data_IF_065755016598
#
_entry.id   IF_065755016598
#
_cell.length_a   1.000
_cell.length_b   1.000
_cell.length_c   1.000
_cell.angle_alpha   90.00
_cell.angle_beta   90.00
_cell.angle_gamma   90.00
#
_symmetry.space_group_name_H-M   'P 1'
#
loop_
_entity.id
_entity.type
_entity.pdbx_description
1 polymer ?
#
# COMPACT_ATOMS: atom_id res chain seq x y z
N UNK A 1 33.38 -7.03 -17.93
CA UNK A 1 32.40 -7.73 -16.28
C UNK A 1 31.88 -6.10 -15.60
N UNK A 2 30.49 -6.40 -16.02
CA UNK A 2 29.41 -5.40 -15.30
C UNK A 2 29.48 -5.09 -13.73
N UNK A 3 29.66 -4.40 -13.20
CA UNK A 3 29.91 -4.40 -11.91
C UNK A 3 28.35 -4.36 -11.32
N UNK A 4 28.03 -4.92 -10.37
CA UNK A 4 26.52 -5.16 -9.92
C UNK A 4 25.60 -4.02 -9.37
N UNK A 5 24.76 -3.61 -10.21
CA UNK A 5 24.30 -2.15 -9.73
C UNK A 5 23.38 -2.05 -8.39
N UNK A 6 23.14 -3.04 -7.80
CA UNK A 6 22.88 -3.24 -6.55
C UNK A 6 22.84 -4.35 -5.80
N UNK A 7 24.27 -4.68 -5.34
CA UNK A 7 25.01 -5.76 -4.58
C UNK A 7 25.24 -5.18 -3.55
N UNK A 8 24.46 -3.87 -3.12
CA UNK A 8 24.76 -3.67 -1.09
C UNK A 8 23.23 -2.91 -1.64
N UNK A 9 22.21 -3.41 -1.31
CA UNK A 9 21.20 -2.49 -1.12
C UNK A 9 21.37 -1.49 0.17
N UNK A 10 21.37 -0.19 -0.19
CA UNK A 10 20.70 0.27 1.09
C UNK A 10 19.83 0.00 2.03
N UNK A 11 19.73 -0.90 2.98
CA UNK A 11 18.60 -1.12 3.52
C UNK A 11 17.72 -0.28 4.21
N UNK A 12 16.48 -0.19 3.93
CA UNK A 12 15.30 1.42 4.67
C UNK A 12 15.51 0.95 5.91
N UNK A 13 15.22 1.59 6.89
CA UNK A 13 14.55 1.58 7.66
C UNK A 13 12.82 1.29 7.95
N UNK A 14 12.22 0.62 8.56
CA UNK A 14 10.71 0.42 8.05
C UNK A 14 10.27 1.23 8.47
N UNK A 15 10.57 2.65 9.52
CA UNK A 15 10.14 3.61 9.66
C UNK A 15 10.24 4.74 9.07
N UNK A 16 10.99 4.70 7.45
CA UNK A 16 11.48 5.36 6.98
C UNK A 16 10.51 5.06 5.25
N UNK A 17 9.63 3.74 5.02
CA UNK A 17 8.98 3.31 3.99
C UNK A 17 7.69 4.90 4.06
N UNK A 18 7.69 4.73 2.60
CA UNK A 18 6.13 5.38 2.66
C UNK A 18 5.29 4.64 2.87
N UNK A 19 4.78 5.02 4.45
CA UNK A 19 3.36 4.38 4.58
C UNK A 19 2.02 5.44 4.34
N UNK A 20 1.04 4.84 4.21
CA UNK A 20 0.18 5.50 4.22
C UNK A 20 -0.45 5.99 5.78
N UNK A 21 -0.46 7.31 6.50
CA UNK A 21 -0.80 8.01 7.38
C UNK A 21 -1.80 7.74 7.55
N UNK A 22 -2.08 6.85 8.77
CA UNK A 22 -3.90 6.88 9.18
C UNK A 22 -4.45 7.96 9.69
N UNK A 23 -3.22 9.52 9.42
CA UNK A 23 -3.68 10.51 9.74
C UNK A 23 -4.17 11.15 8.87
N UNK A 24 -5.47 10.43 7.77
CA UNK A 24 -6.19 11.46 7.88
C UNK A 24 -6.69 12.06 9.21
N UNK A 25 -6.35 13.51 9.19
CA UNK A 25 -7.47 14.15 10.16
C UNK A 25 -8.35 14.14 9.83
N UNK A 26 -9.57 13.61 9.60
CA UNK A 26 -11.08 13.51 9.72
C UNK A 26 -11.05 14.94 10.60
N UNK A 27 -11.21 15.98 9.86
CA UNK A 27 -11.95 17.09 10.72
C UNK A 27 -13.26 16.71 11.32
N UNK A 28 -12.90 16.15 12.38
CA UNK A 28 -14.19 15.46 12.93
C UNK A 28 -14.95 16.97 13.16
N UNK A 29 -16.14 17.28 12.15
CA UNK A 29 -17.01 18.16 11.95
C UNK A 29 -17.86 18.81 13.12
N UNK A 30 -17.72 17.90 14.45
CA UNK A 30 -17.70 18.01 15.83
C UNK A 30 -16.64 18.99 16.61
N UNK A 31 -15.08 18.83 15.76
CA UNK A 31 -14.27 19.86 16.63
C UNK A 31 -14.62 21.48 16.04
N UNK A 32 -14.92 21.36 14.56
CA UNK A 32 -14.74 22.70 13.94
C UNK A 32 -16.01 23.24 14.78
N UNK A 33 -16.73 22.95 15.34
CA UNK A 33 -18.18 23.36 16.13
C UNK A 33 -17.97 23.76 17.50
N UNK A 34 -17.05 22.97 18.23
CA UNK A 34 -16.66 22.95 19.49
C UNK A 34 -16.17 24.68 19.47
N UNK A 35 -14.71 25.00 18.33
CA UNK A 35 -14.05 25.82 18.09
C UNK A 35 -15.02 27.19 17.73
N UNK A 36 -15.94 26.84 17.16
CA UNK A 36 -17.48 27.91 16.60
C UNK A 36 -18.01 28.34 17.86
N UNK A 37 -18.23 27.66 18.58
CA UNK A 37 -19.08 27.88 20.18
C UNK A 37 -18.51 28.25 20.81
N UNK A 38 -17.13 27.80 21.10
CA UNK A 38 -15.99 28.56 22.19
C UNK A 38 -15.80 30.27 21.82
N UNK A 39 -15.95 30.52 20.64
CA UNK A 39 -15.41 32.21 19.63
C UNK A 39 -16.44 32.82 19.88
N UNK A 40 -17.98 32.43 19.84
CA UNK A 40 -19.11 33.02 20.15
C UNK A 40 -19.39 33.48 21.53
N UNK A 41 -18.79 32.72 22.37
CA UNK A 41 -18.65 32.94 23.49
C UNK A 41 -17.99 34.09 24.06
N UNK A 42 -19.05 35.11 24.89
CA UNK A 42 -18.52 36.21 24.99
C UNK A 42 -17.89 36.23 26.68
N UNK A 43 -17.20 35.25 27.13
CA UNK A 43 -16.82 34.96 28.73
C UNK A 43 -15.08 35.06 28.32
N UNK A 44 -14.54 36.35 29.01
CA UNK A 44 -13.19 36.69 28.80
C UNK A 44 -13.16 35.63 30.47
N UNK A 45 -11.51 34.76 29.70
CA UNK A 45 -10.73 33.97 30.73
C UNK A 45 -10.58 35.07 32.02
N UNK A 46 -10.92 35.18 32.96
CA UNK A 46 -10.42 35.65 33.97
C UNK A 46 -10.04 34.87 35.24
N UNK A 47 -8.76 34.38 35.47
CA UNK A 47 -8.54 33.71 36.07
C UNK A 47 -9.40 34.20 37.29
N UNK A 48 -9.63 33.01 38.32
CA UNK A 48 -9.81 33.33 40.24
C UNK A 48 -10.61 32.12 40.30
N UNK A 49 -9.45 31.21 41.76
CA UNK A 49 -10.17 30.41 42.80
C UNK A 49 -11.26 30.75 43.68
N UNK A 50 -12.06 30.17 43.71
CA UNK A 50 -12.95 29.80 44.60
C UNK A 50 -13.94 29.07 44.51
N UNK A 51 -13.84 28.32 45.62
CA UNK A 51 -15.32 27.03 45.93
C UNK A 51 -16.79 27.99 46.00
N UNK A 52 -17.74 26.93 45.89
CA UNK A 52 -18.95 26.70 46.29
C UNK A 52 -19.90 26.31 45.69
N UNK A 53 -21.14 25.05 45.77
CA UNK A 53 -22.15 24.68 45.28
C UNK A 53 -23.24 25.96 44.65
N UNK A 54 -23.63 25.24 43.18
CA UNK A 54 -25.31 24.71 43.05
C UNK A 54 -25.57 24.76 42.15
N UNK A 55 -26.21 23.70 41.61
CA UNK A 55 -26.87 23.20 40.45
C UNK A 55 -26.79 23.54 39.02
N UNK A 56 -26.63 22.78 38.21
CA UNK A 56 -26.37 21.94 36.93
C UNK A 56 -28.32 21.95 36.23
N UNK A 57 -28.70 22.78 35.64
CA UNK A 57 -29.77 22.71 35.01
C UNK A 57 -29.37 22.07 33.97
N UNK A 58 -30.35 20.39 34.40
CA UNK A 58 -31.09 19.50 33.34
C UNK A 58 -30.77 19.70 31.90
N UNK A 59 -30.51 19.40 30.88
CA UNK A 59 -30.49 19.08 29.76
C UNK A 59 -31.27 18.31 29.16
N UNK A 60 -32.81 18.51 28.75
CA UNK A 60 -33.77 18.28 28.14
C UNK A 60 -33.13 17.48 26.97
N UNK A 61 -33.63 16.04 26.84
CA UNK A 61 -33.38 15.16 25.83
C UNK A 61 -33.74 15.88 24.73
N UNK A 62 -33.64 16.20 23.79
CA UNK A 62 -34.20 16.79 22.61
C UNK A 62 -34.13 15.48 21.58
N UNK A 63 -35.00 14.62 21.20
CA UNK A 63 -35.48 13.67 19.71
C UNK A 63 -34.65 13.64 19.07
N UNK A 64 -33.90 12.54 19.17
CA UNK A 64 -33.32 11.29 18.03
C UNK A 64 -33.87 11.62 16.79
N UNK A 65 -33.51 12.30 15.77
CA UNK A 65 -33.83 12.44 13.91
C UNK A 65 -32.28 11.42 13.96
N UNK A 66 -32.89 10.41 14.11
CA UNK A 66 -31.61 9.08 13.01
C UNK A 66 -31.60 9.81 12.05
N UNK A 67 -30.19 10.30 11.98
CA UNK A 67 -30.14 10.86 10.44
C UNK A 67 -29.01 9.58 9.45
N UNK A 68 -30.26 8.94 9.47
CA UNK A 68 -29.38 7.51 8.08
C UNK A 68 -29.24 8.33 7.17
N UNK A 69 -27.84 9.45 7.40
CA UNK A 69 -26.61 9.25 6.11
C UNK A 69 -26.45 8.17 5.51
N UNK A 70 -27.72 7.83 4.69
CA UNK A 70 -27.11 6.69 3.76
C UNK A 70 -25.55 7.48 2.60
N UNK A 71 -24.56 6.82 3.53
CA UNK A 71 -23.11 6.80 3.09
C UNK A 71 -23.04 5.90 2.12
N UNK A 72 -23.24 6.09 0.90
CA UNK A 72 -22.81 5.61 -0.20
C UNK A 72 -21.26 6.07 -0.14
N UNK A 73 -20.57 5.04 0.26
CA UNK A 73 -19.34 4.84 0.83
C UNK A 73 -18.50 4.86 -1.10
N UNK A 74 -18.40 5.95 -1.55
CA UNK A 74 -17.51 6.02 -2.38
C UNK A 74 -16.53 5.03 -2.57
N UNK A 75 -16.07 4.11 -2.80
CA UNK A 75 -15.26 3.40 -2.87
C UNK A 75 -13.79 3.79 -3.59
N UNK A 76 -12.86 4.49 -3.00
CA UNK A 76 -11.66 4.82 -3.15
C UNK A 76 -10.94 4.08 -3.99
N UNK A 77 -10.30 4.58 -5.32
CA UNK A 77 -9.91 4.03 -6.65
C UNK A 77 -8.97 3.41 -5.63
N UNK A 78 -8.16 2.33 -6.23
CA UNK A 78 -6.74 1.18 -5.74
C UNK A 78 -5.98 2.77 -6.17
N UNK A 79 -5.04 3.28 -5.56
CA UNK A 79 -3.61 4.16 -5.59
C UNK A 79 -2.00 2.98 -5.79
N UNK A 80 -1.66 3.88 -5.93
CA UNK A 80 -0.03 3.55 -6.52
C UNK A 80 0.49 2.82 -4.81
N UNK A 81 0.02 3.76 -3.97
CA UNK A 81 0.52 3.72 -2.81
C UNK A 81 -0.09 2.55 -1.85
N UNK A 82 -1.40 2.51 -2.33
CA UNK A 82 -1.89 0.35 -1.92
C UNK A 82 -1.16 -0.50 -2.21
N UNK A 83 -0.85 -0.35 -3.69
CA UNK A 83 -0.09 -1.30 -4.35
C UNK A 83 1.17 -1.60 -3.92
N UNK A 84 1.55 -0.50 -3.29
CA UNK A 84 3.31 -0.61 -2.73
C UNK A 84 2.89 -1.12 -1.71
N UNK A 85 2.30 -1.16 -0.42
CA UNK A 85 2.02 -1.65 0.46
C UNK A 85 1.83 -3.40 0.74
N UNK A 86 0.64 -3.37 -0.16
CA UNK A 86 0.90 -4.80 -0.71
C UNK A 86 1.73 -5.72 -0.56
N UNK A 87 2.66 -5.07 -1.49
CA UNK A 87 3.68 -5.99 -1.75
C UNK A 87 5.20 -5.62 -1.06
N UNK A 88 5.37 -4.42 -0.57
CA UNK A 88 6.50 -3.81 0.22
C UNK A 88 6.70 -4.95 1.58
N UNK A 89 5.41 -5.83 2.00
CA UNK A 89 5.87 -6.58 3.17
C UNK A 89 6.78 -8.16 2.56
N UNK A 90 6.64 -8.44 1.02
CA UNK A 90 7.26 -9.34 0.97
C UNK A 90 8.51 -9.72 1.25
N UNK A 91 8.32 -10.90 1.09
CA UNK A 91 10.12 -11.43 1.70
C UNK A 91 11.07 -11.52 0.78
N UNK A 92 11.74 -11.68 1.15
CA UNK A 92 13.16 -11.71 0.20
C UNK A 92 13.13 -13.47 0.26
N UNK A 93 13.43 -14.17 -1.02
CA UNK A 93 13.98 -15.65 -1.11
C UNK A 93 15.35 -15.95 0.02
N UNK A 94 16.27 -15.45 -0.24
CA UNK A 94 17.53 -15.07 0.07
C UNK A 94 18.20 -14.50 1.47
N UNK A 95 17.17 -13.39 1.33
CA UNK A 95 17.12 -12.81 2.94
C UNK A 95 15.84 -12.46 3.70
N UNK A 96 16.19 -11.97 4.78
CA UNK A 96 15.39 -12.25 5.62
C UNK A 96 14.59 -11.16 5.83
N UNK A 97 14.65 -9.87 5.01
CA UNK A 97 14.62 -9.20 4.69
C UNK A 97 13.18 -8.43 3.45
N UNK A 98 12.38 -7.68 3.68
CA UNK A 98 11.33 -7.22 2.76
C UNK A 98 12.06 -7.05 1.50
N UNK A 99 11.20 -7.02 0.77
CA UNK A 99 11.68 -6.11 -1.17
C UNK A 99 11.53 -4.78 -0.59
N UNK A 100 10.93 -4.15 0.05
CA UNK A 100 10.76 -2.79 0.26
C UNK A 100 12.08 -2.22 0.85
N UNK A 101 12.82 -3.04 2.17
CA UNK A 101 13.78 -2.97 2.94
C UNK A 101 14.90 -2.96 1.63
N UNK A 102 14.85 -4.22 0.75
CA UNK A 102 16.22 -4.12 0.02
C UNK A 102 15.98 -3.02 -1.24
N UNK A 103 15.43 -2.26 -1.35
CA UNK A 103 15.35 -1.43 -2.32
C UNK A 103 14.65 -1.72 -4.12
N UNK A 104 13.91 -3.34 -3.75
CA UNK A 104 13.97 -4.14 -4.88
C UNK A 104 12.42 -3.09 -5.59
N UNK A 105 11.82 -3.03 -4.55
CA UNK A 105 9.96 -2.27 -4.86
C UNK A 105 10.12 -0.57 -4.43
N UNK A 106 9.97 0.33 -4.99
CA UNK A 106 9.98 1.27 -4.83
C UNK A 106 8.42 2.18 -5.00
N UNK A 107 8.18 3.19 -4.21
CA UNK A 107 6.35 3.75 -4.86
C UNK A 107 6.91 4.47 -6.34
N UNK A 108 7.66 5.26 -6.70
CA UNK A 108 7.75 5.90 -7.75
C UNK A 108 8.01 5.19 -9.22
N UNK A 109 8.44 3.72 -8.36
CA UNK A 109 8.40 2.75 -9.61
C UNK A 109 7.11 1.80 -9.93
N UNK A 110 6.04 2.59 -9.54
CA UNK A 110 4.59 2.13 -9.55
C UNK A 110 3.61 2.93 -10.05
N UNK A 111 3.17 2.36 -11.34
CA UNK A 111 1.92 3.08 -11.77
C UNK A 111 0.79 2.44 -11.87
N UNK A 112 -0.25 3.08 -11.74
CA UNK A 112 -1.69 2.57 -11.88
C UNK A 112 -2.41 3.66 -12.50
N UNK A 113 -2.97 2.80 -13.44
CA UNK A 113 -3.80 3.77 -14.64
C UNK A 113 -5.45 2.77 -14.28
N UNK A 114 -6.09 3.83 -14.30
CA UNK A 114 -7.62 3.15 -14.33
C UNK A 114 -8.15 3.51 -15.59
N UNK A 115 -9.33 2.50 -15.58
CA UNK A 115 -10.26 2.93 -17.28
C UNK A 115 -11.11 3.82 -16.55
N UNK A 116 -11.65 4.33 -18.08
CA UNK A 116 -12.55 5.47 -18.10
C UNK A 116 -14.33 5.16 -17.16
N UNK A 117 -14.57 4.13 -16.79
CA UNK A 117 -15.65 3.21 -16.08
C UNK A 117 -15.34 2.39 -15.07
N UNK A 118 -16.06 2.21 -14.21
CA UNK A 118 -15.58 1.25 -13.15
C UNK A 118 -15.57 -0.15 -13.25
N UNK A 119 -15.72 -0.79 -14.57
CA UNK A 119 -15.86 -1.99 -15.34
C UNK A 119 -14.97 -2.11 -16.24
N UNK A 120 -14.06 -1.02 -16.67
CA UNK A 120 -12.70 -1.04 -17.74
C UNK A 120 -11.94 -1.46 -17.10
N UNK A 121 -10.88 -2.16 -18.29
CA UNK A 121 -9.48 -2.58 -17.58
C UNK A 121 -8.38 -1.64 -16.81
N UNK A 122 -8.14 -1.87 -15.71
CA UNK A 122 -6.98 -1.22 -15.43
C UNK A 122 -5.77 -1.70 -15.50
N UNK A 123 -5.11 -1.45 -15.35
CA UNK A 123 -3.27 -1.59 -15.81
C UNK A 123 -2.68 -1.07 -14.30
N UNK A 124 -1.85 -2.19 -13.88
CA UNK A 124 -0.75 -1.85 -12.97
C UNK A 124 0.44 -2.29 -13.56
N UNK A 125 1.42 -1.46 -13.37
CA UNK A 125 2.88 -1.23 -14.10
C UNK A 125 3.36 -1.22 -12.97
N UNK A 126 4.48 -2.07 -12.35
CA UNK A 126 5.67 -2.15 -11.29
C UNK A 126 7.01 -2.88 -12.05
N UNK A 127 7.66 -1.43 -11.55
CA UNK A 127 9.32 -1.79 -12.14
C UNK A 127 10.13 -2.15 -10.76
N UNK A 128 10.78 -3.58 -10.78
CA UNK A 128 11.64 -3.95 -9.82
C UNK A 128 12.81 -3.36 -10.17
N UNK A 129 13.94 -3.97 -8.97
CA UNK A 129 15.28 -3.46 -9.38
C UNK A 129 15.83 -4.89 -8.49
N UNK A 130 15.93 -6.15 -9.30
CA UNK A 130 16.29 -7.10 -8.33
C UNK A 130 17.52 -6.60 -7.43
N UNK A 131 18.07 -7.76 -6.26
CA UNK A 131 19.40 -7.16 -5.29
C UNK A 131 20.15 -8.28 -6.26
N UNK A 132 20.15 -9.27 -6.93
CA UNK A 132 20.87 -10.19 -7.65
C UNK A 132 20.94 -10.38 -9.26
N UNK A 133 21.95 -10.15 -9.76
CA UNK A 133 22.06 -10.06 -11.48
C UNK A 133 22.24 -11.86 -11.73
N UNK A 134 21.48 -12.90 -11.06
CA UNK A 134 20.96 -14.15 -11.38
C UNK A 134 19.20 -13.92 -11.80
N UNK A 135 19.28 -14.33 -12.71
CA UNK A 135 17.77 -14.12 -13.41
C UNK A 135 16.87 -14.96 -12.82
N UNK A 136 17.15 -16.52 -11.95
CA UNK A 136 16.02 -17.14 -11.54
C UNK A 136 15.75 -16.20 -10.18
N UNK A 137 16.33 -15.45 -9.65
CA UNK A 137 15.93 -15.16 -8.56
C UNK A 137 15.10 -13.77 -8.65
N UNK A 138 14.91 -12.80 -10.04
CA UNK A 138 14.67 -12.07 -10.33
C UNK A 138 13.10 -12.56 -10.53
N UNK A 139 13.47 -13.57 -11.66
CA UNK A 139 11.69 -14.40 -12.12
C UNK A 139 10.65 -14.60 -10.72
N UNK A 140 11.45 -15.10 -9.93
CA UNK A 140 10.92 -15.60 -8.54
C UNK A 140 10.22 -14.50 -8.02
N UNK A 141 11.12 -13.32 -7.54
CA UNK A 141 10.65 -11.66 -7.12
C UNK A 141 9.65 -11.43 -7.96
N UNK A 142 9.26 -11.28 -8.87
CA UNK A 142 8.83 -11.15 -9.70
C UNK A 142 7.10 -11.73 -9.72
N UNK A 143 7.52 -12.73 -9.75
CA UNK A 143 5.94 -14.00 -9.90
C UNK A 143 5.48 -13.99 -8.32
N UNK A 144 6.74 -13.54 -7.60
CA UNK A 144 5.83 -13.68 -5.92
C UNK A 144 5.15 -12.57 -5.92
N UNK A 145 5.76 -11.27 -6.24
CA UNK A 145 4.34 -10.18 -6.62
C UNK A 145 3.44 -10.28 -7.27
N UNK A 146 3.21 -11.32 -8.37
CA UNK A 146 2.72 -11.41 -9.35
C UNK A 146 1.03 -11.99 -8.67
N UNK A 147 1.70 -13.26 -8.16
CA UNK A 147 0.64 -13.93 -7.25
C UNK A 147 0.30 -13.13 -6.16
N UNK A 148 0.69 -12.29 -5.31
CA UNK A 148 0.39 -11.57 -4.22
C UNK A 148 -0.85 -10.60 -4.91
N UNK A 149 -0.43 -10.01 -5.81
CA UNK A 149 -1.34 -9.06 -6.47
C UNK A 149 -3.02 -9.48 -7.26
N UNK A 150 -2.10 -10.81 -7.87
CA UNK A 150 -3.52 -11.13 -8.44
C UNK A 150 -4.46 -11.88 -7.66
N UNK A 151 -4.00 -12.25 -5.92
CA UNK A 151 -4.58 -12.62 -4.70
C UNK A 151 -5.48 -11.18 -4.45
N UNK A 152 -4.83 -10.50 -3.82
CA UNK A 152 -5.49 -9.08 -3.31
C UNK A 152 -6.19 -7.60 -4.16
N UNK A 153 -5.80 -7.89 -5.70
CA UNK A 153 -6.70 -6.90 -6.35
C UNK A 153 -7.87 -8.02 -6.84
N UNK A 154 -8.90 -6.93 -7.38
CA UNK A 154 -9.81 -7.32 -8.15
C UNK A 154 -9.15 -7.95 -9.84
N UNK A 155 -9.89 -8.92 -10.05
CA UNK A 155 -9.42 -9.55 -11.68
C UNK A 155 -9.31 -8.69 -12.87
N UNK A 156 -10.21 -7.14 -12.65
CA UNK A 156 -9.91 -6.03 -13.44
C UNK A 156 -8.66 -5.45 -13.89
N UNK A 157 -7.90 -6.05 -13.23
CA UNK A 157 -6.29 -5.50 -12.73
C UNK A 157 -5.56 -6.59 -13.83
N UNK A 158 -4.81 -5.43 -14.82
CA UNK A 158 -3.89 -6.10 -15.77
C UNK A 158 -2.69 -5.82 -14.91
N UNK A 159 -1.79 -7.09 -14.30
CA UNK A 159 -0.50 -6.88 -13.82
C UNK A 159 0.33 -7.01 -14.72
N UNK A 160 1.68 -5.73 -14.94
CA UNK A 160 2.54 -5.87 -15.86
C UNK A 160 3.85 -5.53 -15.12
N UNK A 161 4.69 -6.00 -14.84
CA UNK A 161 6.27 -6.59 -13.81
C UNK A 161 7.20 -6.68 -15.15
N UNK A 162 8.13 -5.54 -15.11
CA UNK A 162 9.39 -5.37 -15.49
C UNK A 162 10.76 -5.02 -14.54
N UNK A 163 11.75 -5.26 -15.26
CA UNK A 163 13.02 -5.09 -14.46
C UNK A 163 13.06 -3.47 -15.25
N UNK A 164 13.52 -2.69 -13.97
CA UNK A 164 14.57 -1.31 -14.61
C UNK A 164 15.98 -1.83 -15.07
N UNK A 165 15.54 -1.08 -16.11
CA UNK A 165 16.32 -0.72 -17.57
C UNK A 165 17.87 -0.07 -16.91
N UNK A 166 18.74 -1.33 -17.43
CA UNK A 166 20.32 -1.40 -16.84
C UNK A 166 20.47 -1.84 -15.40
N UNK A 167 19.42 -2.55 -15.06
CA UNK A 167 19.72 -2.96 -13.69
C UNK A 167 20.02 -4.61 -13.85
N UNK A 168 19.58 -5.08 -14.75
CA UNK A 168 19.99 -6.63 -14.70
C UNK A 168 20.60 -7.11 -16.19
N UNK A 169 21.51 -8.06 -16.73
CA UNK A 169 21.97 -8.09 -18.14
C UNK A 169 21.16 -9.24 -18.92
N UNK A 170 20.38 -9.53 -18.22
CA UNK A 170 18.64 -10.52 -18.86
C UNK A 170 17.55 -10.06 -19.06
N UNK A 171 17.58 -8.29 -18.72
CA UNK A 171 16.32 -7.84 -18.26
C UNK A 171 15.00 -8.11 -19.23
N UNK A 172 15.33 -8.04 -20.81
CA UNK A 172 14.25 -8.57 -21.68
C UNK A 172 14.02 -10.08 -21.24
N UNK A 173 14.57 -11.03 -21.37
CA UNK A 173 14.37 -11.90 -21.35
C UNK A 173 13.74 -12.49 -20.14
N UNK A 174 13.79 -11.81 -18.94
CA UNK A 174 12.63 -11.91 -17.64
C UNK A 174 11.64 -11.36 -18.17
N UNK A 175 11.88 -10.14 -18.29
CA UNK A 175 10.53 -9.24 -18.45
C UNK A 175 9.58 -10.42 -19.92
N UNK A 176 10.28 -10.67 -20.54
CA UNK A 176 9.27 -11.60 -21.85
C UNK A 176 8.94 -12.96 -20.39
N UNK A 177 9.49 -13.79 -19.88
CA UNK A 177 9.18 -14.54 -18.69
C UNK A 177 7.80 -13.90 -18.19
N UNK A 178 7.96 -12.95 -17.22
CA UNK A 178 7.18 -12.76 -16.89
C UNK A 178 5.46 -12.04 -17.41
N UNK A 179 5.46 -11.37 -18.31
CA UNK A 179 4.57 -11.07 -19.10
C UNK A 179 4.00 -12.34 -19.91
N UNK A 180 4.39 -13.64 -19.75
CA UNK A 180 3.33 -14.74 -20.56
C UNK A 180 2.85 -15.42 -19.66
N UNK A 181 1.64 -15.34 -20.42
CA UNK A 181 0.56 -15.86 -19.00
C UNK A 181 0.64 -17.16 -18.93
N UNK A 182 0.67 -17.87 -20.16
CA UNK A 182 0.98 -19.60 -20.01
C UNK A 182 2.17 -20.11 -19.28
N UNK A 183 3.52 -19.14 -19.41
CA UNK A 183 4.58 -19.67 -18.49
C UNK A 183 4.13 -19.49 -17.15
N UNK A 184 3.73 -18.58 -16.51
CA UNK A 184 3.59 -18.17 -15.27
C UNK A 184 2.42 -19.22 -14.58
N UNK A 185 1.49 -19.31 -15.51
CA UNK A 185 -0.04 -20.39 -14.81
C UNK A 185 1.20 -21.31 -14.50
N UNK A 186 1.95 -21.91 -15.86
CA UNK A 186 2.57 -23.03 -15.64
C UNK A 186 3.19 -23.48 -14.53
N UNK A 187 4.45 -22.42 -14.18
CA UNK A 187 5.00 -21.84 -13.07
C UNK A 187 4.57 -22.08 -11.68
N UNK A 188 2.87 -21.62 -11.38
CA UNK A 188 2.34 -21.86 -10.18
C UNK A 188 2.07 -23.27 -9.87
N UNK A 189 1.93 -24.32 -11.12
CA UNK A 189 1.61 -25.52 -10.56
C UNK A 189 2.41 -26.83 -10.51
N UNK A 190 3.54 -25.62 -10.27
CA UNK A 190 4.98 -26.20 -9.92
C UNK A 190 4.99 -25.84 -8.18
N UNK A 191 4.47 -27.00 -7.43
CA UNK A 191 4.81 -27.33 -6.03
C UNK A 191 6.53 -26.83 -5.84
N UNK A 192 7.54 -26.87 -5.90
CA UNK A 192 8.31 -26.41 -5.77
C UNK A 192 8.87 -25.16 -5.45
N UNK A 193 8.70 -24.21 -6.65
CA UNK A 193 8.41 -22.75 -7.43
C UNK A 193 7.05 -22.67 -6.12
N UNK A 194 5.97 -23.02 -5.82
CA UNK A 194 4.93 -22.68 -5.21
C UNK A 194 5.30 -22.45 -3.60
N UNK A 195 6.01 -23.74 -2.91
CA UNK A 195 6.58 -23.82 -1.89
C UNK A 195 7.11 -22.28 -1.43
N UNK A 196 8.14 -21.74 -2.07
CA UNK A 196 8.95 -20.80 -1.97
C UNK A 196 8.52 -19.60 -2.39
N UNK A 197 7.50 -19.51 -3.01
CA UNK A 197 6.60 -18.10 -2.94
C UNK A 197 5.89 -18.09 -1.77
N UNK A 198 5.10 -19.12 -1.32
CA UNK A 198 4.43 -19.36 0.09
C UNK A 198 5.46 -18.72 0.96
N UNK A 199 6.65 -19.13 0.69
CA UNK A 199 7.78 -18.85 2.08
C UNK A 199 7.64 -17.60 1.90
N UNK A 200 7.76 -16.58 0.66
CA UNK A 200 7.80 -15.41 0.69
C UNK A 200 6.57 -14.78 1.04
N UNK A 201 5.33 -15.12 0.89
CA UNK A 201 4.26 -14.32 1.22
C UNK A 201 3.70 -14.52 2.64
N UNK A 202 4.73 -15.40 3.26
CA UNK A 202 4.28 -15.64 4.63
C UNK A 202 4.05 -14.73 5.71
N UNK A 203 5.32 -13.62 4.95
CA UNK A 203 5.30 -12.68 6.11
C UNK A 203 4.32 -11.58 5.61
N UNK A 204 3.63 -11.54 4.81
CA UNK A 204 2.76 -10.44 3.94
C UNK A 204 1.63 -10.61 5.26
N UNK A 205 1.03 -9.27 5.53
CA UNK A 205 -0.02 -9.00 6.52
C UNK A 205 -1.36 -8.58 5.77
#
# INVERSE_FOLDING_TARGET
MSDPINANPTVIDVANLPTRDTHIKKNDPGQELVERITALSLRVPHDLNAASDEETPDLVSDSGESIEEDFEEEEDPIDAQEVFDLIATISDPEHPLTLAQLAVVNLPDITVTHGATKNDLSEVLIRITPTITHCSLATLIGLGIRVRLERCLPPRFRIRILIKEGTHQSENQVNKQLNDKERVAAACENDQLLSVISQMLSSCK
#
